data_IF_655135634922
#
_entry.id   IF_655135634922
#
_cell.length_a   1.000
_cell.length_b   1.000
_cell.length_c   1.000
_cell.angle_alpha   90.00
_cell.angle_beta   90.00
_cell.angle_gamma   90.00
#
_symmetry.space_group_name_H-M   'P 1'
#
loop_
_entity.id
_entity.type
_entity.pdbx_description
1 polymer ?
#
# COMPACT_ATOMS: atom_id res chain seq x y z
N UNK A 1 -3.50 -38.88 -18.47
CA UNK A 1 -2.84 -39.54 -17.50
C UNK A 1 -1.77 -38.63 -16.57
N UNK A 2 -0.52 -38.12 -17.41
CA UNK A 2 0.64 -37.78 -16.84
C UNK A 2 0.28 -36.21 -16.26
N UNK A 3 -0.68 -35.47 -16.71
CA UNK A 3 -0.90 -33.91 -16.39
C UNK A 3 -1.71 -34.21 -14.80
N UNK A 4 -2.41 -35.13 -14.60
CA UNK A 4 -3.40 -35.24 -13.66
C UNK A 4 -2.42 -35.82 -12.44
N UNK A 5 -1.70 -36.49 -13.09
CA UNK A 5 -0.63 -37.47 -11.97
C UNK A 5 0.08 -36.48 -11.34
N UNK A 6 0.71 -35.50 -12.26
CA UNK A 6 0.95 -34.00 -11.95
C UNK A 6 0.96 -33.19 -11.37
N UNK A 7 -0.23 -32.71 -11.39
CA UNK A 7 -1.14 -32.03 -10.71
C UNK A 7 -1.43 -32.58 -8.75
N UNK A 8 -2.07 -33.94 -9.16
CA UNK A 8 -1.66 -34.39 -7.90
C UNK A 8 -0.82 -34.38 -6.74
N UNK A 9 0.33 -34.58 -7.08
CA UNK A 9 1.62 -34.65 -6.27
C UNK A 9 2.06 -33.62 -6.38
N UNK A 10 1.84 -32.06 -7.13
CA UNK A 10 1.90 -30.82 -6.76
C UNK A 10 1.29 -30.26 -5.40
N UNK A 11 -0.15 -30.50 -5.59
CA UNK A 11 -1.04 -30.59 -4.36
C UNK A 11 -0.54 -31.15 -3.59
N UNK A 12 -0.38 -32.19 -3.05
CA UNK A 12 0.22 -33.21 -1.71
C UNK A 12 1.42 -32.77 -1.67
N UNK A 13 2.59 -31.77 -2.49
CA UNK A 13 3.80 -31.31 -2.01
C UNK A 13 3.56 -29.98 -1.07
N UNK A 14 2.56 -29.29 -2.49
CA UNK A 14 2.16 -27.76 -1.37
C UNK A 14 1.20 -27.87 -0.19
N UNK A 15 0.91 -28.95 0.48
CA UNK A 15 -0.44 -29.29 1.28
C UNK A 15 0.75 -29.85 2.42
N UNK A 16 1.81 -30.66 1.83
CA UNK A 16 2.71 -30.83 2.86
C UNK A 16 3.88 -29.83 3.13
N UNK A 17 4.23 -29.02 2.46
CA UNK A 17 5.23 -28.49 2.66
C UNK A 17 5.01 -26.74 3.06
N UNK A 18 3.84 -26.26 3.11
CA UNK A 18 3.26 -24.91 3.24
C UNK A 18 1.95 -25.14 4.24
N UNK A 19 1.71 -24.40 5.02
CA UNK A 19 0.32 -24.12 5.97
C UNK A 19 -0.93 -24.10 4.88
N UNK A 20 -0.61 -24.32 3.60
CA UNK A 20 -2.13 -24.66 2.57
C UNK A 20 -3.37 -25.35 3.44
N UNK A 21 -2.97 -26.67 4.50
CA UNK A 21 -3.27 -27.32 4.72
C UNK A 21 -4.66 -26.67 6.08
N UNK A 22 -4.29 -25.81 6.98
CA UNK A 22 -4.98 -25.14 7.14
C UNK A 22 -6.41 -24.35 6.71
N UNK A 23 -6.23 -24.25 5.01
CA UNK A 23 -7.67 -24.19 4.43
C UNK A 23 -8.83 -24.90 4.56
N UNK A 24 -8.50 -26.44 4.52
CA UNK A 24 -9.20 -27.22 5.42
C UNK A 24 -9.89 -26.62 6.87
N UNK A 25 -9.57 -25.79 7.31
CA UNK A 25 -10.17 -25.54 8.71
C UNK A 25 -11.14 -24.62 8.64
N UNK A 26 -11.28 -24.10 7.38
CA UNK A 26 -12.18 -22.88 7.14
C UNK A 26 -13.89 -23.09 7.69
N UNK A 27 -14.35 -24.32 7.18
CA UNK A 27 -15.71 -25.01 7.59
C UNK A 27 -16.02 -23.93 9.05
N UNK A 28 -14.18 -24.25 9.90
CA UNK A 28 -14.64 -24.29 11.23
C UNK A 28 -14.61 -23.13 11.84
N UNK A 29 -14.05 -22.37 11.05
CA UNK A 29 -14.11 -20.91 11.13
C UNK A 29 -15.55 -19.66 10.59
N UNK A 30 -16.29 -20.57 9.78
CA UNK A 30 -17.56 -20.08 9.31
C UNK A 30 -18.67 -20.29 10.45
N UNK A 31 -18.39 -21.71 11.24
CA UNK A 31 -19.22 -22.16 12.28
C UNK A 31 -19.12 -21.44 12.98
N UNK A 32 -18.01 -20.95 13.42
CA UNK A 32 -17.45 -20.09 14.94
C UNK A 32 -17.93 -18.57 14.55
N UNK A 33 -17.91 -18.11 13.06
CA UNK A 33 -17.85 -16.86 13.32
C UNK A 33 -19.68 -16.35 12.59
N UNK A 34 -20.47 -17.48 12.49
CA UNK A 34 -22.19 -17.66 12.52
C UNK A 34 -22.64 -17.75 13.90
N UNK A 35 -21.83 -17.92 15.22
CA UNK A 35 -22.12 -17.89 16.11
C UNK A 35 -21.78 -16.39 17.01
N UNK A 36 -20.61 -16.19 16.38
CA UNK A 36 -20.24 -14.64 16.99
C UNK A 36 -21.49 -13.96 16.73
N UNK A 37 -21.35 -12.64 17.79
CA UNK A 37 -22.52 -11.46 18.09
C UNK A 37 -21.62 -10.10 17.09
N UNK A 38 -21.50 -10.30 16.15
CA UNK A 38 -20.21 -8.77 15.78
C UNK A 38 -20.23 -8.84 14.05
N UNK A 39 -19.43 -7.67 13.60
CA UNK A 39 -18.65 -8.22 12.42
C UNK A 39 -17.50 -9.14 12.03
N UNK A 40 -17.26 -9.40 10.91
CA UNK A 40 -16.02 -10.49 10.55
C UNK A 40 -14.96 -9.92 10.83
N UNK A 41 -14.44 -8.25 10.94
CA UNK A 41 -13.83 -7.42 11.35
C UNK A 41 -13.54 -7.87 12.77
N UNK A 42 -14.22 -7.45 13.69
CA UNK A 42 -14.18 -7.89 15.16
C UNK A 42 -13.87 -9.20 15.65
N UNK A 43 -14.47 -10.47 14.75
CA UNK A 43 -14.27 -11.62 14.99
C UNK A 43 -12.52 -11.84 14.61
N UNK A 44 -12.22 -11.29 13.63
CA UNK A 44 -11.14 -11.17 13.19
C UNK A 44 -9.74 -10.85 13.75
N UNK A 45 -10.25 -9.60 14.14
CA UNK A 45 -9.26 -8.84 15.64
C UNK A 45 -9.41 -9.43 16.98
N UNK A 46 -10.32 -10.22 17.33
CA UNK A 46 -10.37 -10.80 18.94
C UNK A 46 -9.72 -11.71 18.52
N UNK A 47 -10.01 -12.73 17.63
CA UNK A 47 -9.10 -13.80 17.70
C UNK A 47 -7.53 -14.12 16.91
N UNK A 48 -7.56 -12.97 16.59
CA UNK A 48 -5.71 -13.25 16.02
C UNK A 48 -5.37 -12.18 16.03
N UNK A 49 -5.42 -10.87 16.67
CA UNK A 49 -5.10 -9.63 17.60
C UNK A 49 -4.36 -10.09 18.91
N UNK A 50 -3.13 -10.47 19.43
CA UNK A 50 -2.78 -10.61 20.33
C UNK A 50 -3.97 -11.34 21.68
N UNK A 51 -4.85 -12.40 21.12
CA UNK A 51 -6.02 -12.84 21.96
C UNK A 51 -5.45 -13.60 23.00
N UNK A 52 -6.12 -13.16 24.32
CA UNK A 52 -5.71 -13.61 25.15
C UNK A 52 -7.06 -15.04 25.75
N UNK A 53 -6.57 -15.71 26.71
CA UNK A 53 -7.08 -17.15 27.48
C UNK A 53 -8.22 -16.31 27.80
N UNK A 54 -9.12 -16.87 27.18
CA UNK A 54 -10.85 -16.94 27.74
C UNK A 54 -11.46 -18.45 27.93
N UNK A 55 -12.71 -18.18 28.02
CA UNK A 55 -13.30 -19.43 28.47
C UNK A 55 -13.50 -20.54 26.71
N UNK A 56 -13.04 -20.44 25.72
CA UNK A 56 -13.39 -21.09 24.50
C UNK A 56 -11.80 -21.20 23.94
N UNK A 57 -11.01 -20.43 24.60
CA UNK A 57 -9.63 -20.88 24.61
C UNK A 57 -9.27 -21.95 23.58
N UNK A 58 -10.07 -23.29 24.07
CA UNK A 58 -9.24 -24.65 23.19
C UNK A 58 -9.95 -24.72 21.62
N UNK A 59 -11.00 -24.14 21.88
CA UNK A 59 -12.17 -24.11 20.17
C UNK A 59 -10.90 -22.89 19.53
N UNK A 60 -10.45 -21.75 20.01
CA UNK A 60 -10.27 -20.89 19.44
C UNK A 60 -8.23 -21.27 19.22
N UNK A 61 -7.66 -22.00 19.66
CA UNK A 61 -6.59 -22.58 18.75
C UNK A 61 -6.70 -23.37 17.51
N UNK A 62 -7.79 -23.87 17.58
CA UNK A 62 -8.71 -24.74 16.09
C UNK A 62 -8.67 -24.20 15.03
N UNK A 63 -9.08 -22.95 14.84
CA UNK A 63 -9.14 -22.11 14.05
C UNK A 63 -7.90 -22.44 13.05
N UNK A 64 -8.02 -21.51 11.57
CA UNK A 64 -7.10 -21.66 10.60
C UNK A 64 -6.50 -20.65 11.28
N UNK A 65 -4.82 -21.16 10.76
CA UNK A 65 -3.89 -20.19 11.11
C UNK A 65 -3.31 -19.72 12.52
N UNK A 66 -4.12 -20.09 13.68
CA UNK A 66 -3.92 -19.59 14.76
C UNK A 66 -2.52 -20.38 15.54
N UNK A 67 -2.13 -21.88 15.49
CA UNK A 67 -1.34 -22.78 15.56
C UNK A 67 -1.04 -23.48 14.03
N UNK A 68 -0.30 -22.88 13.06
CA UNK A 68 -0.10 -23.55 12.04
C UNK A 68 0.38 -24.56 12.28
N UNK A 69 0.48 -25.38 11.92
CA UNK A 69 1.83 -27.04 12.25
C UNK A 69 3.07 -26.65 11.74
N UNK A 70 4.36 -26.84 12.29
CA UNK A 70 5.98 -26.86 11.77
C UNK A 70 5.68 -27.59 10.24
N UNK A 71 5.71 -26.80 9.85
CA UNK A 71 5.93 -27.40 8.23
C UNK A 71 7.16 -26.95 7.38
N UNK A 72 7.80 -27.30 6.28
CA UNK A 72 9.08 -26.94 5.97
C UNK A 72 9.45 -25.16 5.07
N UNK A 73 8.18 -24.46 5.92
CA UNK A 73 8.77 -23.21 5.59
C UNK A 73 9.85 -22.92 5.87
N UNK A 74 10.73 -22.65 4.73
CA UNK A 74 11.98 -21.55 5.25
C UNK A 74 11.81 -20.78 5.77
N UNK A 75 12.06 -20.34 7.16
CA UNK A 75 12.24 -19.26 7.30
C UNK A 75 12.68 -18.20 6.69
N UNK A 76 12.83 -17.37 5.80
CA UNK A 76 13.51 -16.23 5.21
C UNK A 76 13.36 -15.39 6.14
N UNK A 77 14.13 -14.78 6.78
CA UNK A 77 14.12 -13.79 7.63
C UNK A 77 14.55 -12.97 6.53
N UNK A 78 13.56 -11.90 6.13
CA UNK A 78 13.80 -11.15 5.69
C UNK A 78 15.22 -9.92 6.25
N UNK A 79 15.65 -9.04 5.41
CA UNK A 79 16.55 -8.12 5.55
C UNK A 79 16.16 -6.77 6.15
N UNK A 80 16.52 -6.60 7.45
CA UNK A 80 16.13 -4.98 7.89
C UNK A 80 16.18 -4.19 6.91
N UNK A 81 14.57 -3.55 6.72
CA UNK A 81 14.24 -3.26 5.50
C UNK A 81 14.31 -1.41 6.19
N UNK A 82 14.89 -0.65 5.63
CA UNK A 82 15.80 0.68 6.30
C UNK A 82 15.15 1.46 5.25
N UNK A 83 14.30 2.25 5.07
CA UNK A 83 13.73 3.67 4.78
C UNK A 83 14.30 4.60 5.03
N UNK A 84 15.29 5.42 4.26
CA UNK A 84 15.54 6.95 4.46
C UNK A 84 14.89 7.77 3.50
N UNK A 85 13.92 8.48 4.17
CA UNK A 85 13.19 9.55 3.30
C UNK A 85 14.10 10.81 3.25
N UNK A 86 14.84 10.98 2.32
CA UNK A 86 15.34 12.13 2.13
C UNK A 86 14.31 13.37 2.21
N UNK A 87 14.28 14.79 2.87
CA UNK A 87 13.93 15.76 2.59
C UNK A 87 14.16 16.15 0.77
N UNK A 88 12.99 16.95 0.19
CA UNK A 88 13.67 17.51 -1.15
C UNK A 88 14.65 18.66 -0.83
N UNK A 89 15.69 19.08 -1.51
CA UNK A 89 17.00 20.19 -1.39
C UNK A 89 15.85 20.91 -2.00
N UNK A 90 15.87 21.89 -1.01
CA UNK A 90 14.97 23.30 -1.43
C UNK A 90 16.29 23.85 -2.20
N UNK A 91 15.46 24.39 -3.02
CA UNK A 91 16.54 25.24 -4.18
C UNK A 91 15.68 26.78 -4.18
N UNK A 92 16.94 27.70 -3.62
CA UNK A 92 16.94 29.14 -3.65
C UNK A 92 17.92 29.42 -4.72
N UNK A 93 16.10 30.19 -6.07
CA UNK A 93 16.87 30.62 -7.14
C UNK A 93 17.08 31.91 -6.70
N UNK A 94 17.87 32.55 -6.83
CA UNK A 94 18.58 33.84 -6.92
C UNK A 94 17.93 35.03 -7.63
N UNK A 95 16.48 35.62 -7.17
CA UNK A 95 15.66 36.31 -8.09
C UNK A 95 16.23 37.69 -8.08
N UNK A 96 17.35 37.77 -9.74
CA UNK A 96 17.88 38.82 -9.76
C UNK A 96 16.91 40.11 -10.34
N UNK A 97 16.29 41.06 -9.48
CA UNK A 97 15.62 42.26 -10.01
C UNK A 97 16.06 43.14 -11.20
N UNK A 98 15.95 42.70 -12.23
CA UNK A 98 16.63 43.43 -13.46
C UNK A 98 15.56 45.17 -13.72
N UNK A 99 16.01 45.69 -12.66
CA UNK A 99 15.42 47.28 -12.91
C UNK A 99 15.58 48.03 -14.58
N UNK A 100 14.82 47.77 -14.97
CA UNK A 100 14.31 48.48 -17.04
C UNK A 100 14.48 49.87 -16.85
N UNK A 101 15.77 50.36 -17.31
CA UNK A 101 16.20 51.60 -17.81
C UNK A 101 15.80 51.62 -19.20
N UNK A 102 14.82 52.51 -19.31
CA UNK A 102 14.13 53.18 -20.31
C UNK A 102 15.28 54.10 -20.83
N UNK A 103 16.07 53.46 -22.46
CA UNK A 103 16.76 54.52 -22.93
C UNK A 103 16.00 55.25 -23.42
N UNK A 104 16.32 56.64 -23.16
CA UNK A 104 15.94 58.08 -23.96
C UNK A 104 16.08 57.91 -25.62
N UNK A 105 14.63 57.16 -26.42
CA UNK A 105 14.63 57.59 -27.66
C UNK A 105 14.10 58.69 -27.82
N UNK A 106 14.60 59.65 -29.09
CA UNK A 106 14.29 61.21 -29.46
C UNK A 106 12.81 60.55 -30.17
N UNK A 107 11.73 60.67 -29.47
CA UNK A 107 10.67 60.51 -29.86
C UNK A 107 9.85 61.58 -30.84
N UNK A 108 10.53 61.93 -31.86
CA UNK A 108 9.76 62.92 -32.68
C UNK A 108 8.76 62.42 -33.45
N UNK A 109 8.83 61.27 -33.59
CA UNK A 109 7.32 60.56 -34.58
C UNK A 109 5.91 60.76 -32.92
N UNK A 110 6.05 60.37 -32.16
CA UNK A 110 5.12 61.04 -30.83
C UNK A 110 4.30 61.91 -31.13
N UNK A 111 5.25 63.59 -31.32
CA UNK A 111 4.74 64.39 -31.47
C UNK A 111 3.56 64.87 -33.00
N UNK A 112 3.43 63.68 -33.44
CA UNK A 112 2.66 63.58 -35.08
C UNK A 112 1.41 62.87 -34.60
N UNK A 113 1.42 61.98 -33.89
CA UNK A 113 0.48 61.26 -33.49
C UNK A 113 -1.19 62.23 -32.98
N UNK A 114 -1.29 62.82 -32.17
CA UNK A 114 -2.46 63.59 -31.78
C UNK A 114 -2.40 65.16 -32.65
N UNK A 115 -2.10 65.37 -33.66
CA UNK A 115 -2.89 66.52 -34.82
C UNK A 115 -4.16 66.26 -35.03
N UNK A 116 -4.63 67.15 -35.20
CA UNK A 116 -6.36 67.27 -35.70
C UNK A 116 -6.54 67.28 -37.42
N UNK A 117 -7.41 66.80 -37.67
CA UNK A 117 -7.75 66.37 -38.83
C UNK A 117 -7.25 67.93 -39.62
N UNK A 118 -6.59 67.84 -40.29
CA UNK A 118 -6.89 69.20 -41.39
C UNK A 118 -7.49 69.39 -42.34
N UNK A 119 -8.29 70.13 -42.89
CA UNK A 119 -9.56 70.71 -43.35
C UNK A 119 -9.02 71.15 -45.24
N UNK A 120 -9.18 70.56 -45.87
CA UNK A 120 -9.04 71.16 -47.20
C UNK A 120 -9.77 72.73 -47.53
#
# INVERSE_FOLDING_TARGET
MLKWFSILCSMIYAFATTNTAEVLKVPMFVEHFMEYHGSLSEFVMEHYDNHKKDADWDTDQKLPFINPPIVLTVYAQLPELSFDIKKPKEITVSQKNSIYQEKDFSNLYLSRIFQPPRLS
#
